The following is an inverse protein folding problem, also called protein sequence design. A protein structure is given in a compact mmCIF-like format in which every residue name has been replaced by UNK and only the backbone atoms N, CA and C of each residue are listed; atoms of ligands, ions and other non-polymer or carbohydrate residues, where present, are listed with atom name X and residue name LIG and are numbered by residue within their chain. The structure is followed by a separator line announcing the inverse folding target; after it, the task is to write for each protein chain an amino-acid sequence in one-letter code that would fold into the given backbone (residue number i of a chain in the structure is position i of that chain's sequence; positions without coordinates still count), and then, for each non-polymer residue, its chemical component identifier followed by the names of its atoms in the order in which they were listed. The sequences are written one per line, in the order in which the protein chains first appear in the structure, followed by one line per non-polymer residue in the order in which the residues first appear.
data_IF_543034608949
#
_entry.id   IF_543034608949
#
_cell.length_a   1.000
_cell.length_b   1.000
_cell.length_c   1.000
_cell.angle_alpha   90.00
_cell.angle_beta   90.00
_cell.angle_gamma   90.00
#
_symmetry.space_group_name_H-M   'P 1'
#
loop_
_entity.id
_entity.type
_entity.pdbx_description
1 polymer ?
#
# COMPACT_ATOMS: atom_id res chain seq x y z
N UNK A 1 -13.01 9.57 -4.84
CA UNK A 1 -13.24 8.50 -5.99
C UNK A 1 -13.27 6.93 -4.63
N UNK A 2 -13.98 6.32 -5.19
CA UNK A 2 -14.48 4.75 -3.94
C UNK A 2 -13.70 3.91 -4.24
N UNK A 3 -13.46 3.27 -3.19
CA UNK A 3 -13.20 1.94 -3.34
C UNK A 3 -14.39 0.98 -3.08
N UNK A 4 -14.80 -0.15 -3.97
CA UNK A 4 -15.68 -1.02 -3.61
C UNK A 4 -15.43 -2.03 -2.90
N UNK A 5 -15.81 -2.42 -1.78
CA UNK A 5 -15.46 -4.22 -1.51
C UNK A 5 -16.53 -4.50 -1.47
N UNK A 6 -16.22 -6.16 -2.06
CA UNK A 6 -17.37 -7.35 -2.17
C UNK A 6 -17.08 -8.61 -1.52
N UNK A 7 -17.55 -8.80 -0.34
CA UNK A 7 -17.43 -10.13 0.44
C UNK A 7 -18.25 -11.13 0.83
N UNK A 8 -19.32 -10.80 -0.20
CA UNK A 8 -20.23 -12.04 -0.19
C UNK A 8 -20.25 -13.18 -1.18
N UNK A 9 -20.28 -14.12 -0.18
CA UNK A 9 -20.29 -15.31 -1.81
C UNK A 9 -21.20 -15.20 -2.44
N UNK A 10 -22.01 -15.93 -3.65
CA UNK A 10 -22.20 -15.88 -4.79
C UNK A 10 -22.70 -14.49 -5.59
N UNK A 11 -21.88 -13.37 -5.27
CA UNK A 11 -22.29 -11.65 -5.86
C UNK A 11 -21.60 -12.30 -7.48
N UNK A 12 -22.66 -11.85 -8.36
CA UNK A 12 -21.70 -11.58 -10.04
C UNK A 12 -21.76 -10.08 -9.81
N UNK A 13 -20.73 -9.42 -10.11
CA UNK A 13 -19.52 -8.19 -10.45
C UNK A 13 -20.05 -8.47 -12.24
N UNK A 14 -20.91 -7.14 -12.67
CA UNK A 14 -21.24 -7.20 -13.98
C UNK A 14 -21.18 -5.65 -14.67
N UNK A 15 -21.42 -5.40 -15.95
CA UNK A 15 -21.51 -4.02 -16.44
C UNK A 15 -22.53 -3.43 -17.03
N UNK A 16 -23.36 -2.82 -16.31
CA UNK A 16 -24.36 -2.42 -17.50
C UNK A 16 -24.45 -0.89 -17.89
N UNK A 17 -24.59 -0.58 -19.05
CA UNK A 17 -24.04 0.70 -19.85
C UNK A 17 -22.73 1.25 -19.29
N UNK A 18 -22.14 2.18 -18.06
CA UNK A 18 -21.41 2.24 -17.67
C UNK A 18 -20.99 1.90 -16.09
N UNK A 19 -22.10 1.54 -15.61
CA UNK A 19 -21.96 0.98 -14.65
C UNK A 19 -21.64 -0.46 -14.00
N UNK A 20 -20.96 -0.36 -12.60
CA UNK A 20 -20.46 -1.11 -12.03
C UNK A 20 -22.37 -1.95 -11.50
N UNK A 21 -22.52 -3.28 -11.81
CA UNK A 21 -23.72 -3.60 -11.36
C UNK A 21 -22.88 -4.95 -10.15
N UNK A 22 -23.58 -5.10 -8.88
CA UNK A 22 -23.52 -6.03 -8.29
C UNK A 22 -24.79 -6.68 -7.93
N UNK A 23 -24.78 -7.86 -8.05
CA UNK A 23 -26.24 -8.61 -8.07
C UNK A 23 -26.08 -9.69 -7.33
N UNK A 24 -26.71 -10.46 -6.95
CA UNK A 24 -27.21 -12.04 -6.26
C UNK A 24 -28.47 -12.44 -6.15
N UNK A 25 -28.18 -13.61 -6.45
CA UNK A 25 -29.27 -14.24 -6.63
C UNK A 25 -30.22 -13.67 -7.89
N UNK A 26 -29.32 -13.75 -8.64
CA UNK A 26 -30.38 -12.77 -10.21
C UNK A 26 -30.71 -11.24 -10.01
N UNK A 27 -31.27 -11.12 -8.68
CA UNK A 27 -31.28 -9.50 -7.91
C UNK A 27 -30.39 -8.23 -8.02
N UNK A 28 -30.74 -7.15 -8.73
CA UNK A 28 -29.35 -6.07 -8.16
C UNK A 28 -29.10 -5.65 -7.06
N UNK A 29 -28.09 -5.76 -6.56
CA UNK A 29 -27.48 -5.29 -5.17
C UNK A 29 -27.67 -4.16 -5.22
N UNK A 30 -26.64 -3.25 -5.53
CA UNK A 30 -25.94 -2.20 -5.71
C UNK A 30 -25.56 -1.51 -7.57
N UNK A 31 -25.96 -0.65 -8.21
CA UNK A 31 -25.30 -0.17 -9.13
C UNK A 31 -24.25 1.34 -8.83
N UNK A 32 -23.29 1.07 -9.48
CA UNK A 32 -22.15 2.41 -9.20
C UNK A 32 -21.96 2.72 -10.74
N UNK A 33 -21.57 4.02 -10.71
CA UNK A 33 -20.61 4.64 -12.26
C UNK A 33 -19.66 4.51 -12.44
N UNK A 34 -18.78 3.88 -12.86
CA UNK A 34 -17.19 3.37 -13.43
C UNK A 34 -16.35 4.88 -12.90
N UNK A 35 -16.78 5.83 -13.47
CA UNK A 35 -16.17 7.13 -13.59
C UNK A 35 -16.11 7.42 -12.00
N UNK A 36 -17.06 6.75 -11.30
CA UNK A 36 -16.78 7.04 -9.41
C UNK A 36 -15.88 5.90 -8.73
N UNK A 37 -15.40 5.26 -9.47
CA UNK A 37 -14.70 3.92 -9.26
C UNK A 37 -12.92 4.43 -9.25
N UNK A 38 -12.07 3.68 -8.17
CA UNK A 38 -10.99 3.87 -8.42
C UNK A 38 -10.30 2.36 -8.47
N UNK A 39 -11.37 1.14 -7.35
CA UNK A 39 -10.95 -0.44 -6.70
C UNK A 39 -11.92 -0.69 -6.77
N UNK A 40 -11.69 -2.19 -7.06
CA UNK A 40 -12.70 -3.12 -6.37
C UNK A 40 -12.07 -3.96 -6.24
N UNK A 41 -12.53 -4.96 -4.75
CA UNK A 41 -11.82 -5.62 -4.02
C UNK A 41 -12.34 -6.58 -3.60
N UNK A 42 -12.34 -8.01 -3.87
CA UNK A 42 -13.05 -9.26 -3.90
C UNK A 42 -12.55 -10.24 -2.95
N UNK A 43 -13.56 -10.22 -1.84
CA UNK A 43 -12.83 -10.81 -0.44
C UNK A 43 -13.11 -11.96 -0.29
N UNK A 44 -13.94 -12.68 -0.84
CA UNK A 44 -15.09 -13.48 -0.70
C UNK A 44 -14.91 -14.66 -2.00
N UNK A 45 -14.36 -15.59 -1.19
CA UNK A 45 -14.92 -16.97 -3.06
C UNK A 45 -15.69 -16.80 -3.65
N UNK A 46 -16.14 -17.44 -4.34
CA UNK A 46 -17.59 -18.04 -5.03
C UNK A 46 -17.84 -16.56 -6.31
N UNK A 47 -16.93 -15.69 -6.16
CA UNK A 47 -17.67 -14.06 -6.43
C UNK A 47 -17.22 -14.37 -7.64
N UNK A 48 -18.22 -13.82 -8.71
CA UNK A 48 -18.04 -13.77 -10.48
C UNK A 48 -17.64 -12.49 -10.96
N UNK A 49 -17.18 -12.29 -11.89
CA UNK A 49 -17.15 -10.95 -12.98
C UNK A 49 -16.91 -11.19 -14.27
N UNK A 50 -18.06 -10.30 -15.29
CA UNK A 50 -18.20 -10.60 -16.45
C UNK A 50 -16.96 -10.49 -16.94
N UNK A 51 -15.86 -10.53 -18.26
CA UNK A 51 -15.40 -10.21 -19.19
C UNK A 51 -15.73 -8.54 -19.78
N UNK A 52 -17.00 -8.09 -19.86
CA UNK A 52 -16.72 -6.89 -20.00
C UNK A 52 -16.72 -6.00 -19.02
N UNK A 53 -16.67 -6.07 -17.71
CA UNK A 53 -16.53 -5.36 -16.61
C UNK A 53 -14.92 -5.45 -16.47
N UNK A 54 -14.32 -6.70 -16.79
CA UNK A 54 -12.69 -6.24 -16.46
C UNK A 54 -11.91 -5.56 -17.73
N UNK A 55 -12.73 -5.35 -18.63
CA UNK A 55 -12.13 -4.48 -20.23
C UNK A 55 -12.23 -3.05 -19.47
N UNK A 56 -13.62 -2.84 -19.68
CA UNK A 56 -14.01 -1.46 -19.07
C UNK A 56 -13.71 -1.19 -17.64
N UNK A 57 -12.88 -1.81 -16.85
CA UNK A 57 -12.13 -1.45 -15.61
C UNK A 57 -10.80 -1.31 -16.44
N UNK A 58 -9.98 -2.08 -17.48
CA UNK A 58 -8.86 -2.03 -17.65
C UNK A 58 -8.66 -0.77 -18.75
N UNK A 59 -9.54 -0.25 -19.45
CA UNK A 59 -9.56 1.25 -20.11
C UNK A 59 -9.72 1.98 -19.30
N UNK A 60 -9.92 2.10 -18.09
CA UNK A 60 -10.31 2.95 -16.89
C UNK A 60 -9.36 2.84 -15.89
N UNK A 61 -8.25 2.37 -15.74
CA UNK A 61 -7.38 2.29 -14.87
C UNK A 61 -7.87 1.93 -13.77
N UNK A 62 -9.13 1.47 -13.70
CA UNK A 62 -9.74 1.13 -12.40
C UNK A 62 -9.10 -0.45 -11.62
N UNK A 63 -8.21 -1.07 -10.88
CA UNK A 63 -7.72 -2.00 -10.68
C UNK A 63 -8.81 -3.05 -9.89
N UNK A 64 -8.56 -4.39 -9.87
CA UNK A 64 -9.22 -5.54 -9.61
C UNK A 64 -8.67 -6.41 -8.49
N UNK A 65 -8.59 -6.28 -7.29
CA UNK A 65 -8.02 -7.18 -6.45
C UNK A 65 -8.90 -8.30 -5.66
N UNK A 66 -8.24 -9.27 -6.03
CA UNK A 66 -8.91 -10.43 -5.10
C UNK A 66 -7.86 -10.79 -3.81
N UNK A 67 -8.59 -10.98 -3.15
CA UNK A 67 -7.59 -10.72 -1.13
C UNK A 67 -8.49 -11.93 -0.95
N UNK A 68 -7.44 -12.86 -0.35
CA UNK A 68 -8.41 -14.19 1.02
C UNK A 68 -6.94 -13.89 1.72
N UNK A 69 -6.85 -15.03 2.86
CA UNK A 69 -6.48 -14.55 3.99
C UNK A 69 -5.01 -14.92 3.37
N UNK A 70 -4.74 -15.79 2.23
CA UNK A 70 -3.77 -16.64 2.01
C UNK A 70 -2.89 -15.77 0.76
N UNK A 71 -4.06 -15.41 -0.10
CA UNK A 71 -3.50 -14.66 -1.79
C UNK A 71 -4.29 -13.62 -2.01
N UNK A 72 -3.00 -13.31 -2.82
CA UNK A 72 -3.13 -11.93 -3.24
C UNK A 72 -3.15 -11.71 -4.82
N UNK A 73 -4.48 -11.33 -5.49
CA UNK A 73 -3.94 -11.86 -7.25
C UNK A 73 -4.46 -9.73 -7.42
N UNK A 74 -4.18 -9.58 -8.35
CA UNK A 74 -4.48 -8.11 -8.86
C UNK A 74 -4.79 -8.35 -10.54
N UNK A 75 -6.18 -7.84 -10.90
CA UNK A 75 -5.69 -7.26 -12.68
C UNK A 75 -5.73 -5.87 -12.40
N UNK A 76 -4.38 -5.59 -13.40
CA UNK A 76 -4.17 -3.92 -13.40
C UNK A 76 -4.32 -3.97 -14.79
N UNK A 77 -4.21 -2.38 -15.41
CA UNK A 77 -3.92 -1.73 -16.67
C UNK A 77 -2.79 -2.10 -17.29
N UNK A 78 -2.62 -2.15 -18.29
CA UNK A 78 -1.43 -2.19 -19.21
C UNK A 78 -0.93 -0.54 -19.14
N UNK A 79 -1.89 0.14 -19.05
CA UNK A 79 -1.13 1.45 -19.09
C UNK A 79 -1.43 2.46 -17.91
N UNK A 80 -0.24 1.86 -17.44
CA UNK A 80 0.28 2.68 -15.93
C UNK A 80 1.26 3.34 -16.77
N UNK A 81 0.86 5.39 -16.94
CA UNK A 81 1.90 6.01 -17.29
C UNK A 81 3.22 6.35 -16.79
N UNK A 82 3.94 5.30 -16.69
CA UNK A 82 5.18 5.42 -15.78
C UNK A 82 6.36 5.52 -17.07
N UNK A 83 6.79 6.57 -17.24
CA UNK A 83 7.50 7.44 -18.07
C UNK A 83 8.98 6.11 -18.07
N UNK A 84 9.13 5.77 -19.36
CA UNK A 84 10.41 4.42 -19.16
C UNK A 84 11.75 4.95 -18.75
N UNK A 85 11.88 5.97 -18.31
CA UNK A 85 12.66 6.90 -17.99
C UNK A 85 12.73 6.43 -16.31
N UNK A 86 11.68 6.91 -15.91
CA UNK A 86 11.74 6.39 -14.31
C UNK A 86 11.93 5.10 -14.05
N UNK A 87 11.42 4.12 -14.84
CA UNK A 87 11.57 2.85 -14.43
C UNK A 87 13.18 1.99 -15.07
N UNK A 88 13.80 3.03 -15.66
CA UNK A 88 15.27 3.16 -16.09
C UNK A 88 15.94 3.21 -15.14
N UNK A 89 16.00 4.43 -14.17
CA UNK A 89 16.58 5.43 -13.29
C UNK A 89 16.01 4.31 -12.25
N UNK A 90 14.70 3.70 -11.81
CA UNK A 90 14.74 2.99 -10.67
C UNK A 90 15.86 1.52 -11.33
N UNK A 91 16.13 0.87 -12.02
CA UNK A 91 16.98 -0.40 -12.50
C UNK A 91 18.65 0.43 -12.26
N UNK A 92 18.83 1.71 -12.20
CA UNK A 92 19.92 2.13 -12.21
C UNK A 92 20.39 2.31 -10.76
N UNK A 93 19.24 2.72 -10.40
CA UNK A 93 19.25 3.14 -8.74
C UNK A 93 20.09 2.01 -7.67
N UNK A 94 19.83 0.57 -8.39
CA UNK A 94 19.82 -0.29 -7.59
C UNK A 94 21.57 -0.74 -7.16
N UNK A 95 21.94 -0.20 -7.93
CA UNK A 95 23.67 -0.83 -8.07
C UNK A 95 24.70 0.41 -7.45
N UNK A 96 23.68 1.44 -7.71
CA UNK A 96 24.67 2.90 -6.68
C UNK A 96 24.48 3.18 -5.96
N UNK A 97 25.40 4.07 -5.08
CA UNK A 97 25.16 4.47 -4.13
C UNK A 97 24.16 5.90 -3.70
N UNK A 98 23.14 6.12 -4.64
CA UNK A 98 22.22 6.82 -5.05
C UNK A 98 20.80 5.65 -4.25
N UNK A 99 21.11 4.53 -4.35
CA UNK A 99 20.46 3.49 -4.11
C UNK A 99 20.34 3.51 -2.51
N UNK A 100 21.16 3.53 -2.31
CA UNK A 100 21.84 3.28 -0.70
C UNK A 100 21.21 4.97 0.00
N UNK A 101 21.46 6.11 -0.38
CA UNK A 101 20.96 7.21 -0.11
C UNK A 101 19.36 7.50 0.21
N UNK A 102 18.34 6.60 -1.28
CA UNK A 102 17.37 6.92 -1.03
C UNK A 102 16.37 5.60 -0.23
N UNK A 103 17.25 4.71 -0.02
CA UNK A 103 17.15 3.28 1.44
C UNK A 103 16.97 4.17 2.30
N UNK A 104 17.95 4.83 2.85
CA UNK A 104 18.40 6.01 3.77
C UNK A 104 17.19 6.94 3.75
N UNK A 105 16.98 7.83 3.17
CA UNK A 105 15.82 8.83 3.58
C UNK A 105 14.71 7.47 3.88
N UNK A 106 13.93 6.73 3.08
CA UNK A 106 13.12 5.89 3.11
C UNK A 106 12.89 5.62 4.63
N UNK A 107 14.27 4.79 5.19
CA UNK A 107 14.19 4.39 6.62
C UNK A 107 14.17 5.65 7.49
N UNK A 108 14.79 6.49 7.32
CA UNK A 108 14.18 7.74 8.25
C UNK A 108 12.93 8.37 8.34
N UNK A 109 12.29 8.51 7.05
CA UNK A 109 10.74 8.83 7.10
C UNK A 109 10.16 7.45 7.48
N UNK A 110 10.37 6.42 7.99
CA UNK A 110 9.36 5.22 8.06
C UNK A 110 9.61 5.80 9.82
N UNK A 111 10.89 5.79 10.12
CA UNK A 111 11.19 6.11 11.75
C UNK A 111 10.47 7.08 12.37
N UNK A 112 10.39 8.16 11.30
CA UNK A 112 9.61 9.65 11.94
C UNK A 112 8.31 9.55 12.15
N UNK A 113 7.55 8.63 10.99
CA UNK A 113 6.14 8.16 11.14
C UNK A 113 5.84 7.30 12.38
N UNK A 114 6.79 5.95 13.00
CA UNK A 114 6.58 5.42 13.61
C UNK A 114 6.93 6.25 15.10
N UNK A 115 7.56 6.73 15.15
CA UNK A 115 7.75 8.43 15.89
C UNK A 115 6.18 9.11 16.38
N UNK A 116 6.23 9.47 15.16
CA UNK A 116 4.48 10.39 15.04
C UNK A 116 3.26 9.50 15.55
N UNK A 117 3.30 8.24 15.34
CA UNK A 117 2.22 7.74 15.49
C UNK A 117 2.15 7.24 16.78
N UNK A 118 3.19 6.94 17.41
CA UNK A 118 3.41 6.75 19.13
C UNK A 118 3.01 8.09 19.85
N UNK A 119 3.71 9.06 19.71
CA UNK A 119 3.39 10.46 19.79
C UNK A 119 1.63 10.76 20.03
N UNK A 120 0.89 10.79 18.92
CA UNK A 120 0.01 10.44 18.87
C UNK A 120 -0.83 9.18 19.54
N UNK A 121 -0.74 8.64 19.18
CA UNK A 121 -1.33 7.35 20.04
C UNK A 121 -1.23 7.43 21.64
N UNK A 122 -0.51 8.17 22.27
CA UNK A 122 -0.34 8.19 23.97
C UNK A 122 -0.61 9.56 24.14
N UNK A 123 -1.08 10.16 24.03
CA UNK A 123 -1.40 10.79 24.22
C UNK A 123 -2.11 11.95 25.63
N UNK A 124 -2.98 10.80 25.56
CA UNK A 124 -3.34 10.25 27.26
C UNK A 124 -2.40 9.78 27.86
N UNK A 125 -1.59 9.23 27.80
CA UNK A 125 -0.69 7.68 28.77
C UNK A 125 0.63 9.02 28.90
N UNK A 126 1.17 9.15 30.52
CA UNK A 126 2.41 9.12 30.94
C UNK A 126 2.96 8.37 31.24
N UNK A 127 3.53 7.41 30.39
CA UNK A 127 4.56 6.34 30.74
C UNK A 127 5.97 6.92 30.26
N UNK A 128 6.89 6.38 31.13
CA UNK A 128 8.07 6.56 31.46
C UNK A 128 8.97 6.25 30.42
N UNK A 129 8.37 5.16 30.22
CA UNK A 129 8.94 3.82 28.96
C UNK A 129 8.80 4.55 27.69
N UNK A 130 7.61 5.66 27.64
CA UNK A 130 7.31 6.06 26.29
C UNK A 130 8.75 7.33 25.47
N UNK A 131 8.80 7.95 26.56
CA UNK A 131 9.77 9.20 26.59
C UNK A 131 11.59 8.21 26.34
N UNK A 132 12.25 7.55 26.70
CA UNK A 132 12.70 6.32 26.57
C UNK A 132 13.02 5.94 25.30
N UNK A 133 11.11 5.48 24.53
CA UNK A 133 11.72 4.50 23.31
C UNK A 133 11.41 5.99 22.00
N UNK A 134 10.90 7.12 22.32
CA UNK A 134 11.07 8.28 21.94
C UNK A 134 12.11 9.20 21.44
N UNK A 135 13.26 8.90 22.67
CA UNK A 135 14.65 9.35 22.79
C UNK A 135 15.26 8.60 21.91
N UNK A 136 14.83 7.08 21.62
CA UNK A 136 15.87 6.01 20.69
C UNK A 136 15.11 5.94 19.44
N UNK A 137 14.23 6.49 18.96
CA UNK A 137 13.89 7.13 17.87
C UNK A 137 14.68 8.42 16.96
N UNK A 138 14.75 8.98 18.31
CA UNK A 138 15.64 10.47 17.84
C UNK A 138 17.16 10.42 17.97
N UNK A 139 17.74 9.05 18.69
CA UNK A 139 19.02 8.56 18.12
C UNK A 139 19.40 8.05 16.96
N UNK A 140 18.45 7.03 16.90
CA UNK A 140 18.50 6.30 15.50
C UNK A 140 18.06 7.04 14.23
N UNK A 141 17.73 8.56 14.44
CA UNK A 141 17.25 9.20 12.97
C UNK A 141 18.17 10.04 13.31
N UNK A 142 18.77 10.55 14.32
CA UNK A 142 20.25 10.71 14.20
C UNK A 142 21.27 10.97 13.67
N UNK A 143 21.90 9.31 13.87
CA UNK A 143 22.87 8.42 13.33
C UNK A 143 22.65 7.96 12.15
N UNK A 144 21.36 8.03 11.58
CA UNK A 144 21.17 7.38 9.92
C UNK A 144 21.54 9.06 9.27
N UNK A 145 21.20 10.04 10.23
CA UNK A 145 21.67 11.52 9.10
C UNK A 145 22.74 11.99 8.90
N UNK A 146 23.97 11.64 9.79
CA UNK A 146 25.01 12.04 9.92
C UNK A 146 26.03 11.34 9.57
N UNK A 147 25.59 9.57 9.67
CA UNK A 147 26.73 8.70 8.91
C UNK A 147 27.26 9.18 7.53
N UNK A 148 28.42 8.87 7.57
CA UNK A 148 28.94 9.58 5.77
C UNK A 148 28.99 7.89 4.95
N UNK A 149 29.65 7.08 5.84
CA UNK A 149 29.54 5.58 4.87
C UNK A 149 28.79 4.27 5.02
N UNK A 150 27.78 4.82 3.52
CA UNK A 150 26.49 3.72 4.01
C UNK A 150 26.65 2.44 3.65
N UNK A 151 26.26 1.74 4.71
CA UNK A 151 26.08 -0.11 3.85
C UNK A 151 24.63 0.04 4.22
N UNK A 152 24.24 -1.26 3.52
CA UNK A 152 23.13 -1.95 3.59
C UNK A 152 22.63 -2.54 4.70
N UNK A 153 23.78 -3.13 5.48
CA UNK A 153 23.77 -4.05 6.83
C UNK A 153 23.24 -2.94 7.57
N UNK A 154 24.21 -1.91 7.81
CA UNK A 154 23.93 -0.35 8.72
C UNK A 154 22.60 0.06 9.17
N UNK A 155 22.16 0.46 7.52
CA UNK A 155 20.77 0.71 7.29
C UNK A 155 19.90 -0.10 8.17
N UNK A 156 20.11 -1.67 7.92
CA UNK A 156 18.89 -2.35 8.60
C UNK A 156 19.00 -2.67 9.73
N UNK A 157 20.31 -2.74 9.96
CA UNK A 157 20.49 -2.88 11.68
C UNK A 157 19.89 -1.71 12.64
N UNK A 158 20.24 -0.47 12.44
CA UNK A 158 19.44 0.65 12.97
C UNK A 158 17.84 0.51 12.63
N UNK A 159 16.97 0.01 11.51
CA UNK A 159 16.05 -0.12 11.57
C UNK A 159 15.32 -1.47 12.16
N UNK A 160 16.06 -2.73 12.42
CA UNK A 160 15.89 -3.53 13.14
C UNK A 160 16.28 -3.34 14.61
N UNK A 161 16.91 -2.57 15.15
CA UNK A 161 16.76 -1.77 16.65
C UNK A 161 15.67 -0.83 17.12
N UNK A 162 15.69 -0.04 15.99
CA UNK A 162 14.50 0.86 15.86
C UNK A 162 13.01 -0.11 16.15
N UNK A 163 12.59 -1.26 15.23
CA UNK A 163 11.60 -2.01 15.29
C UNK A 163 11.24 -3.03 16.69
N UNK A 164 12.06 -3.02 17.33
CA UNK A 164 12.39 -3.71 18.78
C UNK A 164 11.80 -3.03 19.83
N UNK A 165 11.86 -1.92 19.85
CA UNK A 165 11.30 -1.02 20.63
C UNK A 165 9.79 -0.72 19.98
N UNK A 166 9.02 -1.00 19.26
CA UNK A 166 7.88 -1.21 19.22
C UNK A 166 6.81 -2.18 19.02
N UNK A 167 7.74 -3.30 19.08
CA UNK A 167 6.72 -4.90 19.18
C UNK A 167 8.12 -5.70 20.47
#
# INVERSE_FOLDING_TARGET
MKHIIVNNFGMFLGLKSQRLTIKKDGCIVNEIALNRIKTIQVLSRGISLSSDLINSCSQRGIKIFFNTFNSFSALHTLYEHKSVMVRNNQFLCCDEKKGLELARQLIIGKLKNQRATLLYSSRSITDGRKQKVIESFDKSIYQQKNKKDLSKEYILGIEGVSASFLF
#
